data_IF_426606783089
#
_entry.id   IF_426606783089
#
_cell.length_a   1.000
_cell.length_b   1.000
_cell.length_c   1.000
_cell.angle_alpha   90.00
_cell.angle_beta   90.00
_cell.angle_gamma   90.00
#
_symmetry.space_group_name_H-M   'P 1'
#
loop_
_entity.id
_entity.type
_entity.pdbx_description
1 polymer ?
#
# COMPACT_ATOMS: atom_id res chain seq x y z
N UNK A 1 17.32 -18.06 12.38
CA UNK A 1 17.56 -16.60 13.42
C UNK A 1 15.87 -16.13 13.75
N UNK A 2 15.40 -16.20 14.33
CA UNK A 2 13.95 -16.12 14.49
C UNK A 2 14.23 -14.11 14.91
N UNK A 3 12.74 -13.11 14.31
CA UNK A 3 12.94 -12.07 14.18
C UNK A 3 12.07 -11.82 16.03
N UNK A 4 12.36 -10.38 16.18
CA UNK A 4 11.65 -9.97 17.83
C UNK A 4 10.72 -10.26 17.41
N UNK A 5 9.94 -10.38 18.82
CA UNK A 5 8.08 -10.31 19.15
C UNK A 5 7.72 -8.77 18.48
N UNK A 6 8.05 -7.42 18.30
CA UNK A 6 7.74 -6.86 17.67
C UNK A 6 8.01 -6.91 16.15
N UNK A 7 8.68 -7.61 15.61
CA UNK A 7 8.52 -7.46 13.75
C UNK A 7 7.34 -8.54 13.71
N UNK A 8 7.13 -9.92 14.83
CA UNK A 8 6.16 -10.67 14.78
C UNK A 8 4.81 -10.19 14.88
N UNK A 9 4.55 -8.73 15.41
CA UNK A 9 3.29 -8.29 15.21
C UNK A 9 3.18 -7.37 14.55
N UNK A 10 4.12 -6.63 13.79
CA UNK A 10 4.45 -5.86 12.51
C UNK A 10 4.17 -6.96 11.22
N UNK A 11 4.57 -7.91 11.22
CA UNK A 11 4.06 -9.02 10.10
C UNK A 11 2.48 -9.28 10.49
N UNK A 12 2.13 -9.65 11.50
CA UNK A 12 0.56 -9.99 11.88
C UNK A 12 -0.41 -8.58 11.29
N UNK A 13 0.07 -7.54 11.91
CA UNK A 13 -0.64 -6.21 11.43
C UNK A 13 -0.56 -6.05 9.64
N UNK A 14 0.71 -6.49 8.95
CA UNK A 14 0.07 -6.01 7.69
C UNK A 14 -0.46 -6.89 6.89
N UNK A 15 -0.76 -8.31 7.73
CA UNK A 15 -1.81 -9.50 6.86
C UNK A 15 -2.90 -9.19 7.01
N UNK A 16 -3.40 -9.35 5.34
CA UNK A 16 -4.53 -8.88 5.00
C UNK A 16 -6.03 -9.50 5.12
N UNK A 17 -5.38 -10.90 5.90
CA UNK A 17 -6.53 -12.07 6.09
C UNK A 17 -6.51 -12.61 7.64
N UNK A 18 -6.93 -11.44 8.19
CA UNK A 18 -7.81 -12.01 10.01
C UNK A 18 -8.79 -12.50 9.46
N UNK A 19 -8.91 -13.56 9.76
CA UNK A 19 -9.97 -15.09 9.89
C UNK A 19 -10.17 -14.84 8.65
N UNK A 20 -9.90 -15.09 7.12
CA UNK A 20 -9.79 -15.64 6.25
C UNK A 20 -10.83 -14.08 5.46
N UNK A 21 -11.19 -13.26 6.32
CA UNK A 21 -11.46 -12.30 5.83
C UNK A 21 -10.96 -10.79 4.95
N UNK A 22 -10.85 -11.04 3.46
CA UNK A 22 -10.30 -9.92 2.61
C UNK A 22 -10.47 -8.47 3.70
N UNK A 23 -9.77 -7.71 4.34
CA UNK A 23 -9.91 -6.26 4.55
C UNK A 23 -9.72 -5.72 3.67
N UNK A 24 -10.44 -4.85 2.92
CA UNK A 24 -10.05 -3.57 1.83
C UNK A 24 -8.76 -2.78 2.47
N UNK A 25 -7.72 -2.19 1.52
CA UNK A 25 -6.23 -1.69 1.67
C UNK A 25 -7.25 -0.44 2.48
N UNK A 26 -8.23 0.77 2.11
CA UNK A 26 -8.49 1.83 2.74
C UNK A 26 -8.84 1.40 4.15
N UNK A 27 -9.96 0.58 4.69
CA UNK A 27 -10.34 0.05 5.94
C UNK A 27 -8.52 -0.28 6.64
N UNK A 28 -7.95 -0.76 6.58
CA UNK A 28 -6.57 -1.39 6.53
C UNK A 28 -5.94 0.40 6.92
N UNK A 29 -4.98 0.86 5.75
CA UNK A 29 -4.93 2.40 6.24
C UNK A 29 -5.34 3.04 7.31
N UNK A 30 -6.58 3.34 7.44
CA UNK A 30 -7.68 4.41 8.36
C UNK A 30 -7.45 3.44 9.59
N UNK A 31 -7.08 2.43 9.97
CA UNK A 31 -6.71 1.57 11.01
C UNK A 31 -5.43 2.32 11.69
N UNK A 32 -4.65 1.70 10.60
CA UNK A 32 -3.15 1.85 11.30
C UNK A 32 -2.66 3.42 11.40
N UNK A 33 -3.47 4.12 10.77
CA UNK A 33 -3.18 6.07 10.80
C UNK A 33 -4.17 6.12 11.90
N UNK A 34 -5.32 5.41 12.64
CA UNK A 34 -6.07 5.61 14.06
C UNK A 34 -5.00 5.01 15.23
N UNK A 35 -3.95 4.08 14.51
CA UNK A 35 -3.29 3.06 15.87
C UNK A 35 -1.63 4.25 16.04
N UNK A 36 -1.66 5.14 15.33
CA UNK A 36 -0.08 5.75 14.39
C UNK A 36 0.73 4.82 14.89
N UNK A 37 0.39 3.59 13.80
CA UNK A 37 1.60 2.88 13.14
C UNK A 37 2.10 3.44 12.09
N UNK A 38 2.98 4.48 11.97
CA UNK A 38 3.83 4.79 10.93
C UNK A 38 4.94 4.03 10.38
N UNK A 39 5.51 3.79 11.05
CA UNK A 39 6.26 2.33 10.10
C UNK A 39 5.64 1.25 9.48
N UNK A 40 4.32 0.92 10.22
CA UNK A 40 3.23 -0.24 9.15
C UNK A 40 3.06 0.39 7.58
N UNK A 41 2.34 1.93 7.97
CA UNK A 41 2.10 2.41 7.22
C UNK A 41 3.47 3.01 5.66
N UNK A 42 4.19 3.50 6.17
CA UNK A 42 5.57 3.48 5.60
C UNK A 42 6.25 2.26 4.68
N UNK A 43 5.97 0.98 5.59
CA UNK A 43 6.29 -0.22 4.62
C UNK A 43 4.90 -0.85 3.44
N UNK A 44 4.00 -0.55 4.07
CA UNK A 44 2.85 -0.48 2.84
C UNK A 44 3.03 0.39 1.60
N UNK A 45 3.29 1.65 2.16
CA UNK A 45 3.75 2.40 0.77
C UNK A 45 4.76 2.22 -0.03
N UNK A 46 5.76 1.89 0.31
CA UNK A 46 7.08 1.10 -0.45
C UNK A 46 6.57 -0.33 -0.93
N UNK A 47 5.60 -1.19 -0.27
CA UNK A 47 5.26 -2.41 -1.17
C UNK A 47 4.16 -1.95 -2.49
N UNK A 48 3.41 -0.95 -2.01
CA UNK A 48 2.97 0.04 -3.32
C UNK A 48 3.67 0.42 -4.55
N UNK A 49 4.58 1.07 -3.94
CA UNK A 49 5.09 1.58 -5.01
C UNK A 49 6.34 0.30 -6.09
N UNK A 50 7.02 -0.11 -5.29
CA UNK A 50 7.20 -1.74 -6.06
C UNK A 50 6.47 -2.73 -6.90
N UNK A 51 5.21 -2.60 -6.13
CA UNK A 51 3.87 -3.42 -7.26
C UNK A 51 3.37 -2.35 -8.07
N UNK A 52 3.90 -1.16 -8.12
CA UNK A 52 3.03 -0.07 -9.30
C UNK A 52 4.41 -0.08 -10.43
N UNK A 53 5.10 -0.43 -9.92
CA UNK A 53 6.29 -0.33 -11.28
C UNK A 53 6.34 -1.56 -12.08
N UNK A 54 5.99 -2.63 -11.56
CA UNK A 54 6.06 -4.04 -12.32
C UNK A 54 4.47 -4.29 -12.47
N UNK A 55 3.67 -3.19 -12.36
CA UNK A 55 2.14 -3.32 -13.09
C UNK A 55 1.76 -4.02 -14.51
N UNK A 56 2.98 -3.66 -15.10
CA UNK A 56 2.59 -4.17 -16.16
C UNK A 56 2.37 -5.61 -16.48
N UNK A 57 2.86 -6.13 -16.00
CA UNK A 57 3.04 -7.79 -16.16
C UNK A 57 2.04 -8.84 -15.49
N UNK A 58 1.00 -7.59 -14.99
CA UNK A 58 -0.65 -7.98 -14.35
C UNK A 58 -1.86 -7.68 -15.70
N UNK A 59 -2.24 -8.88 -16.26
CA UNK A 59 -3.65 -8.92 -16.66
C UNK A 59 -4.47 -7.37 -16.57
N UNK A 60 -4.72 -6.66 -17.66
CA UNK A 60 -5.48 -5.34 -17.44
C UNK A 60 -6.62 -4.98 -16.45
N UNK A 61 -7.51 -5.79 -16.23
CA UNK A 61 -8.33 -5.50 -15.52
C UNK A 61 -8.00 -5.69 -13.98
N UNK A 62 -6.94 -6.59 -13.71
CA UNK A 62 -6.30 -6.23 -12.23
C UNK A 62 -4.96 -5.05 -12.56
N UNK A 63 -4.63 -4.80 -13.25
CA UNK A 63 -3.64 -3.13 -13.60
C UNK A 63 -4.89 -2.19 -12.97
N UNK A 64 -5.63 -2.39 -13.65
CA UNK A 64 -6.75 -1.40 -13.44
C UNK A 64 -7.15 -0.73 -12.30
N UNK A 65 -7.75 -1.99 -10.98
CA UNK A 65 -7.86 -2.66 -9.68
C UNK A 65 -6.84 -1.62 -8.82
N UNK A 66 -5.80 -1.96 -9.52
CA UNK A 66 -4.54 -1.17 -8.64
C UNK A 66 -4.36 0.25 -9.24
N UNK A 67 -3.93 0.06 -10.08
CA UNK A 67 -4.05 2.22 -10.46
C UNK A 67 -5.37 2.82 -9.31
N UNK A 68 -6.66 2.21 -9.90
CA UNK A 68 -7.24 2.57 -8.95
C UNK A 68 -7.37 3.03 -7.57
N UNK A 69 -6.99 1.97 -6.82
CA UNK A 69 -6.55 1.80 -5.38
C UNK A 69 -5.18 2.74 -4.93
N UNK A 70 -4.22 2.62 -5.68
CA UNK A 70 -3.19 3.49 -5.29
C UNK A 70 -3.54 5.09 -5.76
N UNK A 71 -4.33 5.50 -6.71
CA UNK A 71 -5.16 7.13 -6.91
C UNK A 71 -6.08 7.19 -5.72
N UNK A 72 -6.49 5.97 -5.34
CA UNK A 72 -7.78 6.99 -4.03
C UNK A 72 -6.93 6.42 -2.56
N UNK A 73 -5.83 5.89 -2.72
CA UNK A 73 -5.05 5.28 -1.17
C UNK A 73 -4.15 5.63 -0.54
N UNK A 74 -3.22 5.16 -1.81
CA UNK A 74 -2.05 5.17 -1.19
C UNK A 74 -1.06 6.89 -2.07
N UNK A 75 -1.94 7.48 -3.35
CA UNK A 75 -1.13 8.76 -3.35
C UNK A 75 -1.84 9.97 -1.85
N UNK A 76 -2.44 9.97 -1.58
CA UNK A 76 -3.12 10.53 -0.21
C UNK A 76 -2.19 10.43 1.01
N UNK A 77 -1.94 8.47 1.25
CA UNK A 77 -1.04 8.30 2.50
C UNK A 77 0.52 8.82 2.19
N UNK A 78 1.06 8.85 0.91
CA UNK A 78 2.09 9.20 0.91
C UNK A 78 2.40 10.80 0.95
N UNK A 79 0.74 11.66 1.09
CA UNK A 79 1.32 13.04 1.54
C UNK A 79 0.91 13.59 2.59
N UNK A 80 -0.14 12.37 3.26
CA UNK A 80 -0.25 12.51 4.35
C UNK A 80 1.50 12.09 5.57
N UNK A 81 1.90 11.17 4.72
CA UNK A 81 3.36 11.14 5.56
C UNK A 81 4.62 11.92 5.06
N UNK A 82 4.04 12.82 4.49
CA UNK A 82 5.00 14.21 3.94
C UNK A 82 6.23 13.29 2.74
N UNK A 83 5.73 12.68 2.18
CA UNK A 83 6.70 12.05 1.07
C UNK A 83 6.28 12.42 -0.15
N UNK A 84 6.25 14.17 -0.79
CA UNK A 84 5.68 13.87 -1.99
C UNK A 84 6.13 13.29 -3.57
N UNK A 85 7.80 13.03 -2.96
CA UNK A 85 8.61 12.05 -4.04
C UNK A 85 7.61 11.24 -4.56
N UNK A 86 7.36 10.61 -3.27
CA UNK A 86 6.51 9.23 -3.37
C UNK A 86 5.32 9.05 -4.42
N UNK A 87 4.90 10.66 -3.85
CA UNK A 87 3.23 11.06 -4.62
C UNK A 87 3.28 10.97 -5.88
N UNK A 88 4.33 11.62 -6.50
CA UNK A 88 4.99 12.12 -7.72
C UNK A 88 4.60 10.86 -8.51
N UNK A 89 5.92 9.73 -8.06
CA UNK A 89 6.53 8.64 -8.65
C UNK A 89 5.25 7.59 -8.97
N UNK A 90 4.31 7.59 -7.65
CA UNK A 90 2.94 6.76 -7.65
C UNK A 90 1.88 7.29 -9.17
N UNK A 91 1.66 8.60 -8.93
CA UNK A 91 0.78 9.30 -10.04
C UNK A 91 1.75 8.85 -11.38
N UNK A 92 2.90 9.09 -11.26
CA UNK A 92 3.62 9.16 -13.21
C UNK A 92 3.31 7.80 -13.47
N UNK A 93 3.10 6.43 -12.06
CA UNK A 93 2.96 5.11 -13.08
C UNK A 93 1.47 5.13 -13.30
N UNK A 94 0.18 5.70 -12.34
CA UNK A 94 -0.57 5.90 -12.35
C UNK A 94 -1.62 5.89 -14.06
N UNK A 95 -0.52 7.29 -14.58
CA UNK A 95 -0.94 8.13 -15.62
C UNK A 95 -0.43 7.17 -16.76
N UNK A 96 0.48 6.50 -16.53
CA UNK A 96 1.63 5.62 -17.89
C UNK A 96 0.48 4.48 -18.21
N UNK A 97 0.02 3.99 -17.14
CA UNK A 97 -0.85 2.75 -17.65
C UNK A 97 -2.41 2.71 -17.02
N UNK A 98 -2.90 4.09 -17.35
CA UNK A 98 -3.94 4.00 -17.65
C UNK A 98 -5.16 3.88 -18.91
N UNK A 99 -4.56 3.40 -19.70
CA UNK A 99 -4.73 2.66 -21.03
C UNK A 99 -5.22 1.20 -20.90
#
# INVERSE_FOLDING_TARGET
MEFNNNIAEQVVALTRNIDGKKTSSMKMIKTLVNQDKVELLLIKLLDRLDNIKTIFIKPAKRRQEIILETQQEFIPLAEYLKLPEIAIELNKYCELYAT
#
